data_IF_904701035183
#
_entry.id   IF_904701035183
#
_cell.length_a   1.000
_cell.length_b   1.000
_cell.length_c   1.000
_cell.angle_alpha   90.00
_cell.angle_beta   90.00
_cell.angle_gamma   90.00
#
_symmetry.space_group_name_H-M   'P 1'
#
loop_
_entity.id
_entity.type
_entity.pdbx_description
1 polymer ?
#
# COMPACT_ATOMS: atom_id res chain seq x y z
N UNK A 1 -27.91 1.49 32.27
CA UNK A 1 -27.57 1.26 30.98
C UNK A 1 -26.04 1.13 31.24
N UNK A 2 -25.58 -0.49 30.48
CA UNK A 2 -24.21 -0.52 30.65
C UNK A 2 -23.49 0.76 29.45
N UNK A 3 -22.34 0.89 29.48
CA UNK A 3 -22.04 2.27 28.62
C UNK A 3 -20.75 1.21 27.95
N UNK A 4 -20.92 0.54 26.74
CA UNK A 4 -19.69 0.20 26.28
C UNK A 4 -18.02 0.90 25.33
N UNK A 5 -18.33 2.71 25.80
CA UNK A 5 -17.25 3.16 25.80
C UNK A 5 -16.36 3.64 26.82
N UNK A 6 -16.72 3.38 28.04
CA UNK A 6 -16.04 3.26 29.36
C UNK A 6 -15.03 2.22 29.38
N UNK A 7 -14.45 1.63 28.36
CA UNK A 7 -12.55 0.87 28.61
C UNK A 7 -11.81 1.71 28.62
N UNK A 8 -11.06 1.17 29.87
CA UNK A 8 -10.03 2.39 29.94
C UNK A 8 -9.25 2.08 28.78
N UNK A 9 -8.38 2.88 28.97
CA UNK A 9 -6.75 2.78 28.27
C UNK A 9 -5.37 1.93 29.39
N UNK A 10 -5.65 0.76 28.39
CA UNK A 10 -4.35 -0.07 29.46
C UNK A 10 -2.89 0.48 28.79
N UNK A 11 -2.27 0.90 29.61
CA UNK A 11 -0.42 1.27 29.48
C UNK A 11 0.31 0.27 30.25
N UNK A 12 -0.26 -1.03 31.18
CA UNK A 12 0.37 -0.94 31.83
C UNK A 12 -0.70 -2.36 33.05
N UNK A 13 -0.30 -3.38 33.61
CA UNK A 13 -0.85 -3.91 34.35
C UNK A 13 0.52 -3.52 36.23
N UNK A 14 -0.05 -2.33 36.60
CA UNK A 14 0.37 -1.96 38.21
C UNK A 14 0.17 -2.36 39.80
N UNK A 15 0.87 -2.84 40.55
CA UNK A 15 0.54 -2.83 41.64
C UNK A 15 1.83 -2.80 42.70
N UNK A 16 1.57 -2.37 43.37
CA UNK A 16 3.02 -2.08 44.56
C UNK A 16 2.78 -3.27 45.68
N UNK A 17 1.81 -4.20 45.33
CA UNK A 17 2.20 -4.96 46.12
C UNK A 17 3.58 -6.05 45.90
N UNK A 18 4.21 -6.94 47.10
CA UNK A 18 5.57 -7.21 46.79
C UNK A 18 5.09 -8.94 47.78
N UNK A 19 5.65 -9.98 46.96
CA UNK A 19 5.53 -11.48 47.26
C UNK A 19 4.81 -12.32 46.27
N UNK A 20 4.68 -13.47 46.96
CA UNK A 20 3.72 -14.63 45.81
C UNK A 20 2.41 -14.11 46.28
N UNK A 21 2.01 -14.08 44.61
CA UNK A 21 0.90 -13.92 43.81
C UNK A 21 -0.53 -15.05 44.63
N UNK A 22 -1.23 -14.62 45.14
CA UNK A 22 -2.46 -15.63 45.82
C UNK A 22 -3.09 -16.50 44.72
N UNK A 23 -3.66 -17.57 45.02
CA UNK A 23 -4.15 -18.45 44.19
C UNK A 23 -5.33 -17.74 43.76
N UNK A 24 -5.56 -17.53 42.27
CA UNK A 24 -6.82 -16.85 41.51
C UNK A 24 -6.62 -15.65 41.10
N UNK A 25 -5.57 -15.07 41.29
CA UNK A 25 -5.49 -13.38 40.58
C UNK A 25 -4.95 -13.74 39.36
N UNK A 26 -5.77 -13.18 38.36
CA UNK A 26 -5.28 -13.07 37.18
C UNK A 26 -5.87 -11.67 36.92
N UNK A 27 -5.40 -11.53 35.57
CA UNK A 27 -6.11 -10.81 34.64
C UNK A 27 -5.31 -11.06 33.10
N UNK A 28 -6.74 -10.90 32.49
CA UNK A 28 -6.70 -10.71 31.22
C UNK A 28 -7.29 -9.82 30.31
N UNK A 29 -6.46 -9.12 29.08
CA UNK A 29 -7.22 -8.75 28.09
C UNK A 29 -6.98 -9.08 26.77
N UNK A 30 -7.89 -8.70 26.01
CA UNK A 30 -7.63 -9.29 24.69
C UNK A 30 -7.54 -7.58 24.02
N UNK A 31 -6.28 -7.88 23.37
CA UNK A 31 -5.94 -6.42 22.69
C UNK A 31 -6.31 -6.75 21.17
N UNK A 32 -6.91 -5.46 21.07
CA UNK A 32 -7.40 -5.12 19.36
C UNK A 32 -6.55 -5.23 18.31
N UNK A 33 -6.25 -6.35 17.91
CA UNK A 33 -5.29 -6.64 16.65
C UNK A 33 -6.35 -6.53 15.73
N UNK A 34 -7.01 -5.82 15.32
CA UNK A 34 -7.77 -6.55 13.98
C UNK A 34 -7.01 -5.86 12.69
N UNK A 35 -6.15 -4.76 12.77
CA UNK A 35 -5.43 -4.24 11.15
C UNK A 35 -3.99 -5.13 11.23
N UNK A 36 -3.50 -6.24 12.01
CA UNK A 36 -2.33 -6.84 12.12
C UNK A 36 -2.82 -7.84 11.31
N UNK A 37 -3.03 -8.10 10.37
CA UNK A 37 -3.72 -9.20 9.81
C UNK A 37 -2.43 -10.08 8.36
N UNK A 38 -2.34 -10.79 7.80
CA UNK A 38 -1.99 -11.39 7.01
C UNK A 38 -3.21 -12.14 5.65
N UNK A 39 -2.74 -12.27 4.36
CA UNK A 39 -4.08 -12.92 3.61
C UNK A 39 -3.96 -14.19 3.25
N UNK A 40 -4.73 -15.06 3.86
CA UNK A 40 -5.10 -16.64 3.80
C UNK A 40 -4.68 -16.84 2.08
N UNK A 41 -3.92 -18.06 2.31
CA UNK A 41 -3.39 -18.56 0.88
C UNK A 41 -4.37 -18.61 -0.52
N UNK A 42 -5.94 -18.75 0.30
CA UNK A 42 -6.87 -18.49 -0.70
C UNK A 42 -7.02 -17.14 -1.29
N UNK A 43 -6.98 -16.41 -0.62
CA UNK A 43 -6.93 -14.95 -0.75
C UNK A 43 -5.78 -14.47 -1.66
N UNK A 44 -4.61 -14.98 -1.58
CA UNK A 44 -3.19 -14.55 -1.97
C UNK A 44 -3.37 -15.40 -3.45
N UNK A 45 -3.89 -16.52 -3.68
CA UNK A 45 -4.33 -17.34 -4.53
C UNK A 45 -5.13 -16.55 -5.39
N UNK A 46 -6.26 -16.06 -5.45
CA UNK A 46 -7.18 -15.42 -5.82
C UNK A 46 -6.66 -13.86 -6.55
N UNK A 47 -6.20 -12.93 -5.59
CA UNK A 47 -5.03 -11.85 -6.08
C UNK A 47 -4.47 -11.83 -7.62
N UNK A 48 -3.37 -13.46 -7.59
CA UNK A 48 -2.53 -13.98 -8.16
C UNK A 48 -3.59 -14.30 -8.96
N UNK A 49 -4.28 -14.89 -9.44
CA UNK A 49 -5.20 -15.29 -10.76
C UNK A 49 -5.83 -14.06 -11.16
N UNK A 50 -6.62 -13.18 -10.30
CA UNK A 50 -6.70 -12.32 -10.74
C UNK A 50 -5.84 -11.13 -11.54
N UNK A 51 -4.98 -10.72 -11.36
CA UNK A 51 -3.58 -10.35 -11.94
C UNK A 51 -3.60 -10.73 -13.35
N UNK A 52 -3.55 -12.60 -13.47
CA UNK A 52 -2.66 -12.75 -14.41
C UNK A 52 -3.96 -13.23 -15.44
N UNK A 53 -5.24 -13.13 -14.82
CA UNK A 53 -6.26 -13.03 -16.34
C UNK A 53 -6.29 -12.02 -16.39
N UNK A 54 -6.17 -10.63 -16.08
CA UNK A 54 -6.47 -9.47 -16.42
C UNK A 54 -5.43 -9.12 -17.40
N UNK A 55 -4.59 -9.56 -16.97
CA UNK A 55 -3.05 -8.87 -18.34
C UNK A 55 -3.06 -9.89 -19.35
N UNK A 56 -3.69 -11.36 -19.29
CA UNK A 56 -4.14 -12.40 -20.60
C UNK A 56 -5.40 -11.94 -20.88
N UNK A 57 -6.41 -10.79 -20.11
CA UNK A 57 -7.58 -10.53 -21.05
C UNK A 57 -7.18 -8.91 -21.66
N UNK A 58 -6.46 -7.94 -21.08
CA UNK A 58 -5.80 -6.94 -22.21
C UNK A 58 -4.65 -7.60 -23.44
N UNK A 59 -3.96 -8.67 -23.04
CA UNK A 59 -3.52 -9.05 -24.19
C UNK A 59 -4.10 -9.41 -25.24
N UNK A 60 -5.58 -10.59 -25.08
CA UNK A 60 -6.19 -10.81 -25.93
C UNK A 60 -7.22 -9.78 -26.72
N UNK A 61 -7.34 -8.35 -25.60
CA UNK A 61 -7.73 -7.34 -26.26
C UNK A 61 -7.29 -6.82 -26.94
N UNK A 62 -5.57 -6.18 -26.69
CA UNK A 62 -4.28 -6.09 -27.48
C UNK A 62 -4.41 -7.59 -29.37
N UNK A 63 -4.84 -8.07 -28.83
CA UNK A 63 -4.67 -9.06 -30.35
C UNK A 63 -5.89 -8.75 -31.10
N UNK A 64 -6.96 -8.18 -30.56
CA UNK A 64 -8.44 -7.89 -30.91
C UNK A 64 -8.00 -6.32 -31.75
N UNK A 65 -7.62 -5.48 -31.20
CA UNK A 65 -7.10 -4.26 -31.78
C UNK A 65 -6.55 -4.22 -32.62
N UNK A 66 -5.91 -5.27 -33.01
CA UNK A 66 -4.63 -5.23 -34.22
C UNK A 66 -5.24 -6.02 -35.40
N UNK A 67 -6.70 -6.07 -35.03
CA UNK A 67 -7.41 -6.54 -37.02
C UNK A 67 -8.09 -5.17 -37.20
N UNK A 68 -8.09 -3.83 -36.64
CA UNK A 68 -8.60 -3.24 -37.31
C UNK A 68 -7.43 -2.46 -38.25
N UNK A 69 -6.55 -2.89 -37.98
CA UNK A 69 -5.31 -2.43 -39.39
C UNK A 69 -4.79 -1.21 -39.21
N UNK A 70 -4.87 -0.62 -37.47
CA UNK A 70 -4.32 0.50 -37.11
C UNK A 70 -2.71 -0.38 -36.37
N UNK A 71 -1.50 0.09 -36.76
CA UNK A 71 -0.43 -0.49 -36.38
C UNK A 71 0.74 1.02 -35.56
N UNK A 72 0.69 0.50 -34.09
CA UNK A 72 1.67 1.69 -33.91
C UNK A 72 2.69 1.50 -34.70
N UNK A 73 3.37 3.12 -35.07
CA UNK A 73 4.09 2.80 -36.45
C UNK A 73 5.39 3.18 -35.57
N UNK A 74 5.38 3.34 -34.32
CA UNK A 74 6.98 3.86 -33.89
C UNK A 74 6.72 4.07 -31.86
N UNK A 75 6.88 3.47 -31.59
CA UNK A 75 6.98 3.20 -29.66
C UNK A 75 7.52 4.46 -29.45
N UNK A 76 8.61 5.21 -29.73
CA UNK A 76 8.60 6.48 -29.13
C UNK A 76 8.64 7.40 -30.58
N UNK A 77 7.71 8.66 -29.95
CA UNK A 77 7.17 9.67 -30.95
C UNK A 77 8.81 10.11 -31.31
N UNK A 78 8.89 11.04 -32.65
CA UNK A 78 10.35 12.04 -33.10
C UNK A 78 10.13 12.98 -31.97
N UNK A 79 8.86 13.54 -31.31
CA UNK A 79 9.29 14.61 -30.08
C UNK A 79 9.66 14.23 -29.03
N UNK A 80 9.89 13.53 -28.64
CA UNK A 80 10.45 12.57 -27.28
C UNK A 80 11.89 12.17 -27.71
N UNK A 81 12.70 12.59 -28.85
CA UNK A 81 14.32 12.33 -28.74
C UNK A 81 14.56 13.95 -29.04
N UNK A 82 14.14 15.16 -28.65
CA UNK A 82 14.30 16.43 -28.42
C UNK A 82 14.62 16.98 -27.32
N UNK A 83 15.80 17.08 -27.11
CA UNK A 83 15.94 18.03 -25.39
C UNK A 83 15.56 19.45 -26.01
N UNK A 84 15.02 19.99 -25.25
CA UNK A 84 14.50 21.80 -25.50
C UNK A 84 15.17 22.61 -24.10
N UNK A 85 15.29 23.57 -24.01
CA UNK A 85 15.56 24.22 -22.84
C UNK A 85 15.45 24.41 -21.99
N UNK A 86 13.47 24.30 -22.16
CA UNK A 86 12.50 24.19 -21.23
C UNK A 86 12.60 22.85 -20.20
N UNK A 87 13.16 21.69 -20.99
CA UNK A 87 13.08 20.66 -20.25
C UNK A 87 14.28 20.77 -19.08
N UNK A 88 15.28 21.40 -19.82
CA UNK A 88 16.47 21.92 -18.84
C UNK A 88 15.82 22.61 -17.32
N UNK A 89 15.32 23.33 -17.46
CA UNK A 89 15.16 24.93 -16.60
C UNK A 89 14.43 23.41 -15.69
N UNK A 90 13.03 23.12 -16.20
CA UNK A 90 11.86 21.92 -15.15
C UNK A 90 12.84 20.99 -14.58
N UNK A 91 13.33 19.97 -15.12
CA UNK A 91 14.33 19.07 -14.49
C UNK A 91 15.37 19.55 -13.56
N UNK A 92 16.18 20.75 -13.96
CA UNK A 92 16.66 21.28 -12.85
C UNK A 92 16.32 21.92 -11.72
N UNK A 93 15.44 22.57 -12.25
CA UNK A 93 14.44 23.11 -11.25
C UNK A 93 13.91 22.13 -9.89
N UNK A 94 13.36 21.13 -10.84
CA UNK A 94 13.13 19.75 -9.88
C UNK A 94 14.42 19.11 -8.93
N UNK A 95 15.55 19.08 -9.50
CA UNK A 95 17.01 18.74 -9.17
C UNK A 95 17.14 19.80 -7.90
N UNK A 96 17.10 20.62 -7.70
CA UNK A 96 17.52 21.79 -7.00
C UNK A 96 16.18 21.71 -6.29
N UNK A 97 15.15 21.78 -6.13
CA UNK A 97 14.03 21.92 -5.29
C UNK A 97 13.88 20.30 -4.41
N UNK A 98 14.21 19.17 -5.28
CA UNK A 98 14.73 17.98 -4.33
C UNK A 98 15.68 17.74 -3.40
N UNK A 99 16.81 18.84 -3.78
CA UNK A 99 17.81 18.97 -2.88
C UNK A 99 17.65 20.03 -1.40
N UNK A 100 16.96 20.95 -2.08
CA UNK A 100 17.56 22.59 -0.93
C UNK A 100 15.90 22.73 -0.75
N UNK A 101 14.63 22.28 -1.39
CA UNK A 101 13.15 22.66 -1.51
C UNK A 101 12.53 22.17 0.16
N UNK A 102 11.64 22.91 0.60
CA UNK A 102 10.95 22.85 1.79
C UNK A 102 9.75 21.24 1.69
N UNK A 103 10.05 20.25 2.86
CA UNK A 103 9.82 19.35 2.81
C UNK A 103 7.95 19.63 3.17
N UNK A 104 7.27 18.71 2.82
CA UNK A 104 5.83 18.36 3.44
C UNK A 104 5.41 18.67 5.12
#
# INVERSE_FOLDING_TARGET
>A
YADPNLRPAIVGVFTDLTGPAPPGMTFAATIDTRYTTNPTTLKLLAIVLAIVCTVIALLALWRLDRLDGRRMRRVIPTRWRTLTAVDGVVIGGFAIWYVIGANS
#
